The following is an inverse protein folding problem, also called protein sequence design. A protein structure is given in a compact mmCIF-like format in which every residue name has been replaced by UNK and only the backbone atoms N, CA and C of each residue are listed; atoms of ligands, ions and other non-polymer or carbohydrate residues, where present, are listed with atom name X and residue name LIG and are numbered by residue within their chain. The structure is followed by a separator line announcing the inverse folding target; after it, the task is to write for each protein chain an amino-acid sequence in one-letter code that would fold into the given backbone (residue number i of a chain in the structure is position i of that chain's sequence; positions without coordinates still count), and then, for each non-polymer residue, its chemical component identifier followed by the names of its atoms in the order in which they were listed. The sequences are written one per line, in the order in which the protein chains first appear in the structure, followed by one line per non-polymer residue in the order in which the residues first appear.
data_IF_919063560460
#
_entry.id   IF_919063560460
#
_cell.length_a   1.000
_cell.length_b   1.000
_cell.length_c   1.000
_cell.angle_alpha   90.00
_cell.angle_beta   90.00
_cell.angle_gamma   90.00
#
_symmetry.space_group_name_H-M   'P 1'
#
loop_
_entity.id
_entity.type
_entity.pdbx_description
1 polymer ?
#
# COMPACT_ATOMS: atom_id res chain seq x y z
N UNK A 1 -66.09 -63.24 20.98
CA UNK A 1 -65.77 -61.68 21.67
C UNK A 1 -64.79 -60.94 21.38
N UNK A 2 -63.95 -60.38 20.67
CA UNK A 2 -62.85 -59.76 20.62
C UNK A 2 -63.40 -58.30 19.71
N UNK A 3 -63.48 -57.25 19.93
CA UNK A 3 -62.95 -56.20 20.27
C UNK A 3 -62.10 -55.45 19.23
N UNK A 4 -62.78 -54.44 18.71
CA UNK A 4 -61.60 -53.33 17.90
C UNK A 4 -60.57 -52.73 18.24
N UNK A 5 -59.78 -52.02 17.70
CA UNK A 5 -59.36 -51.06 17.57
C UNK A 5 -58.17 -50.62 17.12
N UNK A 6 -57.66 -49.66 16.00
CA UNK A 6 -56.62 -49.01 15.51
C UNK A 6 -55.85 -49.57 14.62
N UNK A 7 -55.62 -49.23 13.16
CA UNK A 7 -55.54 -47.78 12.52
C UNK A 7 -54.17 -46.92 12.61
N UNK A 8 -53.84 -47.40 11.22
CA UNK A 8 -52.60 -46.77 10.75
C UNK A 8 -52.37 -46.32 9.55
N UNK A 9 -52.17 -44.81 9.14
CA UNK A 9 -52.41 -44.23 7.89
C UNK A 9 -51.07 -44.32 7.13
N UNK A 10 -51.48 -44.97 6.03
CA UNK A 10 -50.46 -44.77 5.00
C UNK A 10 -50.16 -43.36 4.67
N UNK A 11 -48.75 -43.35 4.95
CA UNK A 11 -48.53 -41.59 3.66
C UNK A 11 -47.67 -42.03 2.58
N UNK A 12 -48.52 -41.44 1.84
CA UNK A 12 -47.70 -41.49 0.24
C UNK A 12 -46.52 -40.16 0.32
N UNK A 13 -45.64 -40.76 -0.34
CA UNK A 13 -44.56 -39.94 -0.06
C UNK A 13 -44.67 -39.30 -1.65
N UNK A 14 -45.00 -38.39 -1.78
CA UNK A 14 -44.84 -37.51 -2.73
C UNK A 14 -43.42 -37.45 -3.11
N UNK A 15 -43.09 -37.71 -4.09
CA UNK A 15 -42.07 -37.35 -4.94
C UNK A 15 -42.10 -35.91 -5.48
N UNK A 16 -41.83 -34.66 -5.14
CA UNK A 16 -41.52 -33.94 -5.59
C UNK A 16 -40.68 -34.08 -6.90
N UNK A 17 -40.74 -32.97 -7.63
CA UNK A 17 -39.72 -32.90 -8.83
C UNK A 17 -38.98 -31.96 -7.93
N UNK A 18 -37.45 -32.18 -8.25
CA UNK A 18 -36.39 -31.26 -7.59
C UNK A 18 -36.73 -30.46 -9.09
N UNK A 19 -36.90 -28.78 -8.03
CA UNK A 19 -36.81 -27.73 -9.10
C UNK A 19 -35.56 -27.62 -9.99
N UNK A 20 -35.49 -27.23 -10.99
CA UNK A 20 -33.78 -26.76 -11.14
C UNK A 20 -33.29 -26.03 -10.59
N UNK A 21 -31.96 -26.31 -9.56
CA UNK A 21 -31.31 -24.52 -9.63
C UNK A 21 -30.88 -24.00 -10.56
N UNK A 22 -31.94 -22.85 -10.50
CA UNK A 22 -30.71 -21.76 -11.34
C UNK A 22 -29.50 -21.70 -11.59
N UNK A 23 -29.15 -22.30 -13.07
CA UNK A 23 -27.45 -22.29 -13.15
C UNK A 23 -27.15 -20.30 -13.09
N UNK A 24 -26.17 -20.08 -12.37
CA UNK A 24 -25.50 -18.82 -12.84
C UNK A 24 -24.81 -18.90 -13.78
N UNK A 25 -25.35 -18.43 -15.03
CA UNK A 25 -24.66 -18.53 -16.15
C UNK A 25 -23.77 -17.42 -16.22
N UNK A 26 -22.35 -18.75 -15.57
CA UNK A 26 -21.12 -17.34 -15.89
C UNK A 26 -20.74 -16.99 -17.29
N UNK A 27 -20.52 -15.75 -17.30
CA UNK A 27 -20.16 -15.05 -18.57
C UNK A 27 -18.79 -15.04 -18.50
N UNK A 28 -18.07 -16.10 -19.58
CA UNK A 28 -16.55 -16.00 -19.71
C UNK A 28 -16.34 -15.17 -20.84
N UNK A 29 -14.92 -14.21 -20.78
CA UNK A 29 -14.93 -13.63 -21.95
C UNK A 29 -13.45 -13.67 -22.23
N UNK A 30 -12.75 -13.83 -23.20
CA UNK A 30 -11.70 -14.01 -23.66
C UNK A 30 -10.97 -12.51 -23.44
N UNK A 31 -9.84 -12.01 -22.67
CA UNK A 31 -9.07 -11.05 -22.63
C UNK A 31 -8.95 -10.08 -23.29
N UNK A 32 -8.33 -11.24 -24.10
CA UNK A 32 -7.37 -10.48 -25.96
C UNK A 32 -8.35 -10.09 -26.73
N UNK A 33 -9.50 -10.98 -26.77
CA UNK A 33 -11.10 -10.53 -27.73
C UNK A 33 -11.19 -9.22 -27.04
N UNK A 34 -11.16 -8.72 -25.88
CA UNK A 34 -11.94 -7.96 -25.52
C UNK A 34 -11.22 -6.52 -25.55
N UNK A 35 -9.86 -6.64 -25.19
CA UNK A 35 -9.02 -5.54 -25.41
C UNK A 35 -8.75 -5.20 -26.89
N UNK A 36 -8.70 -6.29 -27.72
CA UNK A 36 -9.12 -5.70 -28.94
C UNK A 36 -9.75 -4.88 -29.63
N UNK A 37 -10.74 -4.95 -29.07
CA UNK A 37 -11.95 -4.12 -29.15
C UNK A 37 -12.02 -3.41 -28.68
N UNK A 38 -11.51 -2.78 -27.65
CA UNK A 38 -11.89 -1.41 -26.90
C UNK A 38 -10.61 -0.64 -26.82
N UNK A 39 -11.10 0.96 -26.67
CA UNK A 39 -10.42 2.02 -26.45
C UNK A 39 -9.80 1.89 -25.46
N UNK A 40 -8.14 1.69 -25.40
CA UNK A 40 -7.25 1.58 -24.13
C UNK A 40 -7.05 2.69 -23.99
N UNK A 41 -6.37 3.12 -22.43
CA UNK A 41 -5.17 3.43 -22.11
C UNK A 41 -4.66 3.11 -21.14
N UNK A 42 -3.32 3.18 -21.10
CA UNK A 42 -2.84 2.28 -19.60
C UNK A 42 -3.15 1.11 -19.08
N UNK A 43 -3.56 -0.01 -20.41
CA UNK A 43 -3.52 -1.11 -19.80
C UNK A 43 -2.92 -1.89 -21.13
N UNK A 44 -2.21 -2.96 -20.61
CA UNK A 44 -1.64 -4.36 -20.99
C UNK A 44 -2.30 -5.65 -20.76
N UNK A 45 -2.61 -6.50 -22.16
CA UNK A 45 -2.72 -7.89 -21.81
C UNK A 45 -1.57 -8.77 -21.20
N UNK A 46 -1.62 -9.14 -20.33
CA UNK A 46 -0.19 -10.07 -19.53
C UNK A 46 0.24 -11.16 -20.51
N UNK A 47 1.12 -11.46 -20.95
CA UNK A 47 1.91 -12.74 -21.90
C UNK A 47 1.18 -13.96 -21.56
N UNK A 48 1.71 -14.47 -20.38
CA UNK A 48 1.44 -15.82 -19.89
C UNK A 48 -0.16 -15.95 -19.36
N UNK A 49 -0.71 -15.12 -18.67
CA UNK A 49 -1.56 -15.12 -18.17
C UNK A 49 -2.91 -14.82 -18.98
N UNK A 50 -3.17 -13.74 -19.78
CA UNK A 50 -4.03 -13.43 -20.76
C UNK A 50 -4.97 -12.59 -19.91
N UNK A 51 -4.35 -11.85 -19.20
CA UNK A 51 -5.27 -11.01 -18.63
C UNK A 51 -5.38 -9.37 -18.36
N UNK A 52 -5.98 -8.17 -18.65
CA UNK A 52 -5.76 -7.13 -18.39
C UNK A 52 -5.03 -6.63 -17.69
N UNK A 53 -4.08 -6.14 -17.40
CA UNK A 53 -3.39 -5.00 -16.44
C UNK A 53 -3.08 -4.31 -16.48
N UNK A 54 -3.00 -3.18 -15.44
CA UNK A 54 -2.46 -1.48 -16.40
C UNK A 54 -1.09 -1.62 -16.63
N UNK A 55 -1.07 -0.92 -17.39
CA UNK A 55 0.29 -0.89 -17.71
C UNK A 55 1.43 0.11 -16.64
N UNK A 56 0.88 0.83 -16.65
CA UNK A 56 1.24 1.45 -15.43
C UNK A 56 0.54 1.81 -14.07
N UNK A 57 1.29 1.13 -13.07
CA UNK A 57 0.17 1.55 -11.74
C UNK A 57 1.37 2.04 -10.52
N UNK A 58 0.14 2.69 -9.71
CA UNK A 58 1.40 4.04 -8.98
C UNK A 58 1.65 2.45 -7.70
N UNK A 59 2.94 3.06 -7.49
CA UNK A 59 3.72 2.22 -6.28
C UNK A 59 3.36 3.52 -4.85
N UNK A 60 2.37 2.93 -3.77
CA UNK A 60 3.05 3.41 -2.75
C UNK A 60 3.45 2.62 -1.84
N UNK A 61 4.71 3.15 -1.44
CA UNK A 61 5.45 2.53 -0.49
C UNK A 61 5.27 3.44 0.76
N UNK A 62 4.49 2.91 1.88
CA UNK A 62 3.81 2.99 2.65
C UNK A 62 5.00 2.88 3.51
N UNK A 63 5.14 3.66 4.92
CA UNK A 63 6.44 3.07 5.78
C UNK A 63 6.27 1.92 6.69
N UNK A 64 5.22 0.71 5.83
CA UNK A 64 4.79 -0.20 6.74
C UNK A 64 3.38 0.29 7.50
N UNK A 65 2.37 -0.68 8.35
CA UNK A 65 1.52 -0.17 8.61
C UNK A 65 1.75 0.92 10.14
N UNK A 66 2.74 1.53 10.34
CA UNK A 66 2.63 2.61 11.27
C UNK A 66 1.59 3.57 11.02
N UNK A 67 0.77 4.30 11.60
CA UNK A 67 -0.22 5.34 11.55
C UNK A 67 1.33 6.23 11.20
N UNK A 68 1.79 7.21 10.60
CA UNK A 68 2.69 8.28 10.61
C UNK A 68 2.78 9.35 11.37
N UNK A 69 1.36 9.58 12.12
CA UNK A 69 1.09 10.25 13.18
C UNK A 69 0.48 9.42 14.07
N UNK A 70 1.13 9.37 15.62
CA UNK A 70 0.45 8.78 16.89
C UNK A 70 0.11 9.78 17.80
N UNK A 71 -1.35 9.49 18.52
CA UNK A 71 -1.64 10.30 19.60
C UNK A 71 -0.82 10.13 20.74
N UNK A 72 -0.28 8.99 20.62
CA UNK A 72 0.46 8.53 21.91
C UNK A 72 1.40 9.32 22.26
N UNK A 73 1.71 9.22 23.96
CA UNK A 73 3.03 10.09 24.52
C UNK A 73 3.83 9.19 24.48
N UNK A 74 5.44 9.57 24.37
CA UNK A 74 5.68 10.96 24.29
C UNK A 74 5.44 11.04 22.61
N UNK A 75 5.15 12.11 22.49
CA UNK A 75 4.98 12.57 20.43
C UNK A 75 5.87 11.84 19.70
N UNK A 76 4.65 11.55 18.64
CA UNK A 76 6.06 10.46 17.72
C UNK A 76 6.66 11.56 16.72
N UNK A 77 7.32 13.01 16.96
CA UNK A 77 8.22 13.86 16.09
C UNK A 77 9.44 13.53 16.64
N UNK A 78 10.48 14.24 15.43
CA UNK A 78 11.93 14.61 15.95
C UNK A 78 12.21 16.07 15.25
N UNK A 79 12.94 16.43 15.53
CA UNK A 79 13.54 17.30 15.04
C UNK A 79 14.49 17.16 14.85
N UNK A 80 14.98 17.67 12.59
CA UNK A 80 15.95 17.58 12.45
C UNK A 80 17.20 18.16 12.65
N UNK A 81 18.43 17.79 12.83
CA UNK A 81 19.68 18.80 12.96
C UNK A 81 20.60 18.26 12.12
N UNK A 82 21.89 19.00 11.83
CA UNK A 82 22.97 18.36 11.41
C UNK A 82 23.29 17.33 12.03
N UNK A 83 22.99 16.52 13.55
CA UNK A 83 23.31 15.31 14.05
C UNK A 83 22.14 14.53 13.75
N UNK A 84 21.26 15.08 14.03
CA UNK A 84 19.51 14.07 13.80
C UNK A 84 18.99 14.65 12.61
N UNK A 85 19.19 13.20 11.99
CA UNK A 85 18.60 12.35 10.49
C UNK A 85 17.68 11.41 11.22
N UNK A 86 16.87 11.70 9.73
CA UNK A 86 16.09 10.26 9.58
C UNK A 86 16.69 9.57 8.10
N UNK A 87 17.06 8.43 7.73
CA UNK A 87 17.39 7.07 7.05
C UNK A 87 15.70 6.93 6.62
N UNK A 88 15.69 6.16 5.49
CA UNK A 88 14.53 5.66 4.71
C UNK A 88 15.27 4.40 3.90
N UNK A 89 15.37 3.56 3.89
CA UNK A 89 15.75 2.41 2.93
C UNK A 89 14.04 2.30 2.28
N UNK A 90 14.82 1.89 0.55
CA UNK A 90 13.46 1.97 -0.49
C UNK A 90 13.95 0.85 -1.30
N UNK A 91 13.15 -0.45 -0.96
CA UNK A 91 13.60 -1.20 -2.00
C UNK A 91 12.85 -1.26 -3.41
N UNK A 92 13.59 -1.22 -4.67
CA UNK A 92 12.34 -1.33 -5.82
C UNK A 92 13.11 -2.04 -6.66
N UNK A 93 12.48 -2.96 -7.30
CA UNK A 93 13.09 -4.22 -7.96
C UNK A 93 12.77 -3.58 -9.27
N UNK A 94 12.05 -2.50 -9.53
CA UNK A 94 12.17 -1.88 -10.75
C UNK A 94 11.64 -0.65 -10.50
N UNK A 95 12.49 0.22 -10.74
CA UNK A 95 12.34 1.89 -10.51
C UNK A 95 11.66 2.80 -11.19
N UNK A 96 11.82 2.30 -12.51
CA UNK A 96 11.14 2.70 -13.71
C UNK A 96 9.58 3.60 -12.99
N UNK A 97 9.45 4.75 -13.18
CA UNK A 97 8.40 5.78 -12.27
C UNK A 97 8.00 6.70 -13.62
N UNK A 98 6.98 7.49 -13.68
CA UNK A 98 6.52 8.38 -14.40
C UNK A 98 6.91 9.76 -13.96
N UNK A 99 6.44 9.17 -12.20
CA UNK A 99 6.63 10.39 -11.47
C UNK A 99 7.31 9.98 -9.95
N UNK A 100 8.11 10.65 -9.11
CA UNK A 100 7.77 10.13 -7.89
C UNK A 100 7.88 11.19 -6.91
N UNK A 101 7.37 10.81 -5.76
CA UNK A 101 6.76 12.25 -4.79
C UNK A 101 6.78 11.81 -3.56
N UNK A 102 7.40 12.25 -2.89
CA UNK A 102 8.60 12.34 -1.43
C UNK A 102 6.99 13.07 -0.29
N UNK A 103 6.75 12.21 0.30
CA UNK A 103 4.95 12.34 1.68
C UNK A 103 5.69 12.53 2.81
N UNK A 104 6.18 13.82 3.81
CA UNK A 104 6.26 13.50 4.84
C UNK A 104 5.40 14.55 5.49
N UNK A 105 5.08 13.93 6.81
CA UNK A 105 4.61 14.97 7.71
C UNK A 105 4.96 16.03 8.54
N UNK A 106 4.95 16.97 7.87
CA UNK A 106 6.01 18.40 8.61
C UNK A 106 5.56 19.23 8.80
N UNK A 107 5.55 20.22 9.73
CA UNK A 107 5.11 21.56 9.85
C UNK A 107 6.32 22.83 9.28
N UNK A 108 7.80 22.08 9.28
CA UNK A 108 8.65 22.74 9.25
C UNK A 108 9.42 22.78 7.82
N UNK A 109 9.74 22.99 7.14
CA UNK A 109 10.90 22.92 5.87
C UNK A 109 11.79 21.96 6.65
N UNK A 110 12.63 21.05 5.64
CA UNK A 110 13.57 19.95 5.79
C UNK A 110 14.16 19.54 4.60
N UNK A 111 15.82 19.25 4.66
CA UNK A 111 16.40 18.87 3.49
C UNK A 111 16.05 17.58 3.39
N UNK A 112 16.21 17.34 1.94
CA UNK A 112 16.12 15.78 1.46
C UNK A 112 17.55 15.42 0.79
N UNK A 113 18.22 14.14 1.47
CA UNK A 113 18.77 13.40 -0.14
C UNK A 113 18.14 12.51 -0.69
N UNK A 114 18.35 12.11 -1.29
CA UNK A 114 17.53 10.68 -2.36
C UNK A 114 19.43 10.29 -3.02
N UNK A 115 19.67 8.93 -2.71
CA UNK A 115 20.84 8.26 -3.09
C UNK A 115 21.82 8.93 -2.60
N UNK A 116 22.17 9.74 -1.93
CA UNK A 116 23.31 10.83 -1.70
C UNK A 116 23.25 12.11 -2.41
N UNK A 117 22.25 12.39 -3.56
CA UNK A 117 22.56 13.50 -4.10
C UNK A 117 21.29 14.23 -3.32
N UNK A 118 21.64 15.86 -3.19
CA UNK A 118 20.79 16.75 -2.56
C UNK A 118 19.24 17.26 -3.49
N UNK A 119 17.92 17.15 -2.93
CA UNK A 119 16.93 17.27 -3.59
C UNK A 119 16.41 18.79 -3.34
N UNK A 120 16.63 19.59 -4.38
CA UNK A 120 15.55 21.06 -4.10
C UNK A 120 14.38 20.84 -4.46
N UNK A 121 13.65 20.50 -2.73
CA UNK A 121 12.07 20.19 -2.68
C UNK A 121 11.17 22.01 -3.53
N UNK A 122 10.59 21.32 -4.04
CA UNK A 122 9.62 22.18 -4.64
C UNK A 122 8.45 22.71 -3.68
N UNK A 123 7.47 23.98 -4.35
CA UNK A 123 6.59 23.59 -3.57
C UNK A 123 6.10 22.49 -2.87
N UNK A 124 5.18 22.73 -1.57
CA UNK A 124 4.21 21.73 -1.40
C UNK A 124 2.88 21.00 -2.25
N UNK A 125 2.74 19.76 -2.89
CA UNK A 125 1.42 19.78 -3.54
C UNK A 125 0.51 19.30 -2.87
N UNK A 126 0.26 19.04 -1.45
CA UNK A 126 -0.90 18.15 -0.98
C UNK A 126 -2.11 19.66 -0.65
N UNK A 127 -1.95 20.77 -0.47
CA UNK A 127 -2.76 22.02 -0.26
C UNK A 127 -3.01 22.00 1.36
N UNK A 128 -1.84 21.39 2.37
CA UNK A 128 -2.52 20.37 3.79
C UNK A 128 -0.62 21.59 4.28
N UNK A 129 -1.01 21.99 5.16
CA UNK A 129 0.05 22.84 6.07
C UNK A 129 0.86 21.87 6.67
N UNK A 130 0.68 20.45 7.10
CA UNK A 130 0.95 19.64 7.41
C UNK A 130 1.42 18.18 6.88
N UNK A 131 0.98 18.13 5.91
CA UNK A 131 1.46 17.36 4.76
C UNK A 131 2.07 17.61 4.01
N UNK A 132 3.42 17.51 3.83
CA UNK A 132 4.25 17.78 2.86
C UNK A 132 4.26 16.93 1.34
N UNK A 133 3.97 17.06 0.36
CA UNK A 133 4.13 16.18 -1.02
C UNK A 133 5.05 17.12 -1.75
N UNK A 134 6.27 16.38 -1.97
CA UNK A 134 7.08 17.29 -2.75
C UNK A 134 7.72 15.83 -4.09
N UNK A 135 7.07 16.59 -5.37
CA UNK A 135 7.87 15.75 -6.43
C UNK A 135 9.28 15.81 -6.94
N UNK A 136 9.63 14.86 -7.12
CA UNK A 136 11.13 14.86 -7.17
C UNK A 136 11.45 13.68 -8.22
N UNK A 137 12.59 13.93 -9.09
CA UNK A 137 13.16 13.80 -10.22
C UNK A 137 13.05 11.50 -10.21
N UNK A 138 12.41 10.55 -10.68
CA UNK A 138 12.03 9.56 -10.45
C UNK A 138 13.85 8.67 -11.14
N UNK A 139 14.74 9.57 -11.97
CA UNK A 139 15.62 8.89 -12.13
C UNK A 139 16.85 9.15 -11.00
N UNK A 140 16.83 10.14 -10.03
CA UNK A 140 17.32 9.73 -8.73
C UNK A 140 17.02 8.15 -8.56
N UNK A 141 16.05 7.46 -8.70
CA UNK A 141 15.57 6.40 -7.98
C UNK A 141 16.33 4.90 -9.19
N UNK A 142 16.98 4.01 -8.25
CA UNK A 142 18.18 2.70 -8.59
C UNK A 142 17.54 1.23 -8.62
N UNK A 143 17.57 0.40 -9.31
CA UNK A 143 16.89 -1.13 -9.14
C UNK A 143 18.00 -1.65 -7.84
N UNK A 144 16.88 -2.49 -7.31
CA UNK A 144 17.65 -2.29 -5.39
C UNK A 144 17.23 -1.04 -4.47
N UNK A 145 18.17 -1.40 -3.85
CA UNK A 145 17.96 -0.34 -2.63
C UNK A 145 18.37 1.00 -2.60
N UNK A 146 17.36 1.72 -2.50
CA UNK A 146 16.90 3.33 -2.45
C UNK A 146 17.01 4.10 -1.23
N UNK A 147 18.14 5.12 -0.80
CA UNK A 147 18.41 5.44 0.35
C UNK A 147 17.61 7.07 0.31
N UNK A 148 16.74 7.20 1.34
CA UNK A 148 15.99 8.61 1.61
C UNK A 148 16.67 9.16 3.08
N UNK A 149 17.51 10.34 2.87
CA UNK A 149 17.23 11.33 4.14
C UNK A 149 17.05 12.18 4.56
N UNK A 150 16.15 12.38 5.57
CA UNK A 150 15.67 13.83 5.88
C UNK A 150 16.27 14.44 7.32
N UNK A 151 17.34 15.80 7.08
CA UNK A 151 17.97 16.86 7.67
C UNK A 151 18.47 17.76 7.87
N UNK A 152 18.72 18.52 8.43
CA UNK A 152 19.28 20.26 9.04
C UNK A 152 18.15 20.42 9.59
N UNK A 153 16.97 20.07 9.28
CA UNK A 153 15.88 21.15 9.75
C UNK A 153 14.43 20.55 9.53
N UNK A 154 13.28 21.02 10.28
CA UNK A 154 12.12 20.71 10.38
C UNK A 154 11.75 19.31 11.74
N UNK A 155 10.63 19.21 11.54
CA UNK A 155 10.33 18.37 12.98
C UNK A 155 9.15 17.58 11.96
N UNK A 156 9.67 16.29 12.15
CA UNK A 156 8.91 15.37 11.10
C UNK A 156 8.23 14.25 11.89
N UNK A 157 7.39 13.86 11.91
CA UNK A 157 6.73 12.91 12.19
C UNK A 157 7.13 11.09 11.74
N UNK A 158 7.02 10.39 12.50
CA UNK A 158 8.21 9.24 12.33
C UNK A 158 7.48 8.00 12.97
N UNK A 159 6.89 7.03 12.09
CA UNK A 159 6.19 5.51 12.55
C UNK A 159 6.77 5.21 13.50
N UNK A 160 5.87 5.08 14.74
CA UNK A 160 5.91 4.34 15.94
C UNK A 160 6.54 2.89 15.82
N UNK A 161 7.40 2.06 15.88
CA UNK A 161 7.84 0.86 15.95
C UNK A 161 6.61 -0.22 16.45
N UNK A 162 6.28 -0.13 17.88
CA UNK A 162 5.34 -0.38 18.54
C UNK A 162 4.06 -0.32 18.37
N UNK A 163 3.61 0.83 16.96
CA UNK A 163 2.42 0.65 16.47
C UNK A 163 2.13 0.06 14.87
N UNK A 164 3.16 -0.20 14.68
CA UNK A 164 3.41 -1.09 13.53
C UNK A 164 2.44 -2.10 13.13
N UNK A 165 1.64 -2.59 13.56
CA UNK A 165 0.88 -3.74 13.35
C UNK A 165 -0.54 -2.57 13.53
N UNK A 166 -0.57 -1.81 13.42
CA UNK A 166 -2.23 -1.17 13.48
C UNK A 166 -2.47 -0.79 11.92
N UNK A 167 -1.65 -0.50 10.98
CA UNK A 167 -1.70 -0.16 9.91
C UNK A 167 -1.88 -1.36 8.75
N UNK A 168 -1.58 -2.71 9.10
CA UNK A 168 -1.70 -4.12 8.70
C UNK A 168 -2.26 -5.27 9.32
N UNK A 169 -3.20 -5.35 8.74
CA UNK A 169 -3.63 -7.08 9.52
C UNK A 169 -2.69 -8.12 9.13
N UNK A 170 -2.12 -7.99 8.61
CA UNK A 170 -1.45 -9.64 8.11
C UNK A 170 0.73 -9.33 8.03
N UNK A 171 0.70 -7.44 8.58
CA UNK A 171 2.41 -7.17 8.94
C UNK A 171 2.20 -6.94 10.68
N UNK A 172 3.25 -7.96 11.32
CA UNK A 172 3.11 -7.28 12.71
C UNK A 172 4.51 -7.07 13.13
N UNK A 173 5.20 -7.24 11.86
CA UNK A 173 6.74 -6.63 12.33
C UNK A 173 7.47 -5.89 11.44
N UNK A 174 8.17 -5.02 12.05
CA UNK A 174 8.79 -4.41 10.73
C UNK A 174 10.12 -5.02 10.40
N UNK A 175 10.13 -4.00 8.86
CA UNK A 175 11.14 -4.99 7.93
C UNK A 175 12.58 -4.32 8.13
N UNK A 176 13.03 -3.45 9.08
CA UNK A 176 14.07 -2.70 10.11
C UNK A 176 14.62 -2.02 8.91
N UNK A 177 13.88 -1.51 8.03
CA UNK A 177 14.60 -0.36 6.88
C UNK A 177 14.72 1.25 6.93
N UNK A 178 14.12 1.41 8.68
CA UNK A 178 14.04 2.93 8.79
C UNK A 178 15.05 3.02 9.74
N UNK A 179 15.74 4.08 9.91
CA UNK A 179 17.02 4.15 10.92
C UNK A 179 16.77 6.04 11.25
N UNK A 180 17.21 6.20 12.67
CA UNK A 180 17.47 7.64 13.35
C UNK A 180 19.04 7.16 13.97
N UNK A 181 19.51 8.36 13.19
CA UNK A 181 20.42 8.47 13.96
C UNK A 181 20.87 10.36 14.42
N UNK A 182 21.57 9.72 15.94
CA UNK A 182 21.46 11.39 16.64
C UNK A 182 22.93 11.74 16.50
N UNK A 183 24.21 11.23 15.82
CA UNK A 183 25.74 11.13 16.02
C UNK A 183 25.72 11.66 14.20
N UNK A 184 25.43 12.05 13.23
CA UNK A 184 25.26 12.07 12.11
C UNK A 184 26.03 10.97 11.08
N UNK A 185 25.09 9.87 11.53
CA UNK A 185 25.40 8.24 11.01
C UNK A 185 26.98 7.50 11.09
N UNK A 186 27.29 7.82 12.54
CA UNK A 186 28.02 6.86 13.25
C UNK A 186 28.00 5.63 13.31
N UNK A 187 27.03 5.29 13.13
CA UNK A 187 26.21 4.04 13.42
C UNK A 187 25.82 3.07 12.47
#
# INVERSE_FOLDING_TARGET
MSRLRLGWILIALLVLPRQPTRGDTALELDARSVFAKSVTSDLQVSGQSGRIELETGELFEDDGPASGHSYRQPENRETLTARTWIKKELILPHPQARAAYLVVLSPEPFDALINGVPVQLGPNQSGRALYQTYAFDPNLLRPGRNQIILRNSGRVAIARGDEFALGSRTRTQPPHRSAKSTDAGKT
#
